data_IF_001447548603
#
_entry.id   IF_001447548603
#
_cell.length_a   1.000
_cell.length_b   1.000
_cell.length_c   1.000
_cell.angle_alpha   90.00
_cell.angle_beta   90.00
_cell.angle_gamma   90.00
#
_symmetry.space_group_name_H-M   'P 1'
#
loop_
_entity.id
_entity.type
_entity.pdbx_description
1 polymer ?
#
# COMPACT_ATOMS: atom_id res chain seq x y z
N UNK A 1 -16.14 -12.00 19.97
CA UNK A 1 -15.99 -12.01 18.35
C UNK A 1 -16.72 -10.73 17.42
N UNK A 2 -17.29 -9.88 18.26
CA UNK A 2 -17.00 -8.37 17.61
C UNK A 2 -15.74 -7.68 17.47
N UNK A 3 -14.69 -8.24 18.50
CA UNK A 3 -13.42 -7.91 18.24
C UNK A 3 -12.67 -8.31 17.04
N UNK A 4 -12.75 -9.10 16.35
CA UNK A 4 -12.38 -10.08 14.92
C UNK A 4 -12.57 -9.23 14.09
N UNK A 5 -13.56 -9.06 14.16
CA UNK A 5 -14.08 -7.88 12.86
C UNK A 5 -13.53 -6.03 13.23
N UNK A 6 -13.37 -5.75 14.53
CA UNK A 6 -12.69 -4.81 14.67
C UNK A 6 -10.89 -5.28 14.35
N UNK A 7 -10.21 -5.62 14.47
CA UNK A 7 -9.06 -6.07 14.08
C UNK A 7 -8.91 -5.53 12.78
N UNK A 8 -9.53 -6.94 12.26
CA UNK A 8 -9.49 -6.82 10.30
C UNK A 8 -9.65 -4.90 10.06
N UNK A 9 -10.54 -4.33 10.13
CA UNK A 9 -10.88 -3.17 10.09
C UNK A 9 -9.78 -2.48 10.55
N UNK A 10 -8.89 -2.32 11.44
CA UNK A 10 -7.86 -1.83 11.93
C UNK A 10 -6.65 -2.23 11.32
N UNK A 11 -6.18 -3.74 10.81
CA UNK A 11 -5.50 -3.93 10.07
C UNK A 11 -5.83 -3.56 8.61
N UNK A 12 -6.65 -3.61 7.62
CA UNK A 12 -6.69 -2.65 6.51
C UNK A 12 -6.77 -1.44 6.36
N UNK A 13 -7.09 -0.74 7.70
CA UNK A 13 -6.59 1.06 8.18
C UNK A 13 -4.93 1.32 7.79
N UNK A 14 -4.09 -0.34 9.03
CA UNK A 14 -3.11 -0.04 9.10
C UNK A 14 -2.11 -0.22 7.68
N UNK A 15 -2.70 -1.39 6.69
CA UNK A 15 -2.30 -1.80 5.55
C UNK A 15 -2.39 -0.40 4.53
N UNK A 16 -3.46 -0.02 4.03
CA UNK A 16 -3.78 1.33 3.58
C UNK A 16 -2.64 2.54 3.98
N UNK A 17 -2.37 2.76 5.27
CA UNK A 17 -1.15 3.87 5.63
C UNK A 17 0.14 3.19 5.52
N UNK A 18 0.64 2.15 5.54
CA UNK A 18 1.76 1.31 5.12
C UNK A 18 1.93 1.45 3.91
N UNK A 19 0.84 1.02 2.71
CA UNK A 19 0.98 1.29 0.98
C UNK A 19 1.09 2.89 1.06
N UNK A 20 0.92 3.68 1.66
CA UNK A 20 0.64 5.44 1.19
C UNK A 20 2.18 5.73 1.80
N UNK A 21 2.75 5.59 2.64
CA UNK A 21 4.20 5.92 2.92
C UNK A 21 5.08 4.83 2.27
N UNK A 22 4.89 3.73 2.02
CA UNK A 22 5.66 2.98 0.94
C UNK A 22 5.77 3.83 -0.89
N UNK A 23 4.66 4.43 -1.07
CA UNK A 23 4.37 5.25 -1.99
C UNK A 23 5.12 6.63 -1.83
N UNK A 24 5.12 6.99 -0.81
CA UNK A 24 6.00 8.17 -0.43
C UNK A 24 7.28 8.48 -0.94
N UNK A 25 7.75 7.19 -0.25
CA UNK A 25 9.32 7.09 0.06
C UNK A 25 9.82 6.52 -1.48
N UNK A 26 8.91 5.80 -2.42
CA UNK A 26 9.32 5.17 -3.62
C UNK A 26 9.36 6.27 -4.53
N UNK A 27 8.25 7.53 -4.53
CA UNK A 27 8.41 8.58 -5.08
C UNK A 27 9.52 9.33 -4.92
N UNK A 28 9.39 9.28 -3.63
CA UNK A 28 10.67 10.98 -3.05
C UNK A 28 12.08 10.10 -3.72
N UNK A 29 12.07 8.77 -3.27
CA UNK A 29 13.32 8.07 -3.26
C UNK A 29 13.50 7.82 -5.15
N UNK A 30 12.71 7.67 -5.79
CA UNK A 30 12.62 7.39 -7.17
C UNK A 30 12.84 8.57 -7.92
N UNK A 31 12.39 9.67 -7.84
CA UNK A 31 13.09 10.91 -7.86
C UNK A 31 14.23 11.63 -8.10
N UNK A 32 14.80 11.17 -6.72
CA UNK A 32 15.84 11.42 -5.77
C UNK A 32 16.71 11.25 -7.23
N UNK A 33 16.47 9.69 -7.67
CA UNK A 33 17.80 9.18 -8.18
C UNK A 33 17.64 9.38 -9.72
N UNK A 34 16.37 9.88 -10.29
CA UNK A 34 16.11 10.31 -11.27
C UNK A 34 17.01 11.65 -12.08
N UNK A 35 16.74 12.37 -10.71
CA UNK A 35 17.32 13.49 -10.62
C UNK A 35 18.89 13.27 -10.36
N UNK A 36 19.37 12.44 -10.40
CA UNK A 36 21.15 12.81 -10.33
C UNK A 36 21.75 12.57 -8.78
N UNK A 37 20.57 13.00 -8.06
CA UNK A 37 20.70 13.27 -6.33
C UNK A 37 21.40 11.90 -5.35
N UNK A 38 21.17 11.00 -6.52
CA UNK A 38 22.66 10.03 -5.75
C UNK A 38 23.52 9.34 -6.86
N UNK A 39 24.69 9.78 -6.44
CA UNK A 39 26.17 9.35 -6.84
C UNK A 39 26.21 8.23 -7.61
N UNK A 40 26.52 7.27 -8.31
CA UNK A 40 27.15 6.25 -9.05
C UNK A 40 25.60 5.32 -9.58
N UNK A 41 23.95 5.65 -9.30
CA UNK A 41 23.11 5.16 -9.62
C UNK A 41 22.75 5.69 -10.58
N UNK A 42 22.34 4.65 -11.93
CA UNK A 42 22.33 5.45 -13.35
C UNK A 42 20.41 5.39 -13.30
N UNK A 43 20.12 6.73 -14.13
CA UNK A 43 18.59 7.17 -13.28
C UNK A 43 17.51 6.51 -13.81
N UNK A 44 17.90 5.28 -14.43
CA UNK A 44 17.19 4.70 -15.09
C UNK A 44 16.78 3.16 -13.88
N UNK A 45 17.16 3.13 -13.03
CA UNK A 45 17.55 2.40 -11.48
C UNK A 45 15.95 3.45 -11.03
N UNK A 46 16.17 4.55 -11.13
CA UNK A 46 15.24 5.23 -10.21
C UNK A 46 13.80 5.10 -10.96
N UNK A 47 13.38 4.83 -12.18
CA UNK A 47 12.69 4.65 -13.07
C UNK A 47 11.84 3.18 -12.13
N UNK A 48 13.03 2.42 -12.39
CA UNK A 48 12.43 1.23 -12.25
C UNK A 48 11.91 1.33 -10.99
N UNK A 49 12.44 1.61 -9.84
CA UNK A 49 12.32 1.97 -8.45
C UNK A 49 10.31 2.19 -8.50
N UNK A 50 10.43 3.28 -8.95
CA UNK A 50 9.26 4.02 -9.21
C UNK A 50 7.96 2.69 -9.55
N UNK A 51 8.36 2.28 -10.74
CA UNK A 51 7.58 1.39 -10.88
C UNK A 51 7.13 0.00 -9.88
N UNK A 52 8.17 -0.48 -9.53
CA UNK A 52 8.48 -1.26 -8.48
C UNK A 52 7.49 -0.73 -7.16
N UNK A 53 7.55 0.26 -6.71
CA UNK A 53 7.04 0.54 -5.47
C UNK A 53 5.18 1.12 -5.64
N UNK A 54 5.38 1.76 -7.18
CA UNK A 54 3.83 2.04 -7.25
C UNK A 54 2.91 0.74 -7.64
N UNK A 55 3.73 -0.35 -8.52
CA UNK A 55 3.00 -1.25 -8.24
C UNK A 55 3.00 -2.17 -7.11
N UNK A 56 3.87 -2.14 -6.06
CA UNK A 56 3.64 -2.87 -4.15
C UNK A 56 2.51 -1.79 -3.70
N UNK A 57 2.59 -0.65 -3.87
CA UNK A 57 1.29 0.48 -3.38
C UNK A 57 -0.27 -0.05 -3.77
N UNK A 58 0.03 -0.25 -5.12
CA UNK A 58 -1.50 -0.67 -6.17
C UNK A 58 -1.84 -2.28 -5.15
N UNK A 59 -0.63 -3.17 -5.14
CA UNK A 59 -0.80 -4.48 -4.70
C UNK A 59 -1.11 -4.47 -2.76
N UNK A 60 -1.27 -3.62 -2.26
CA UNK A 60 -1.21 -3.54 -0.72
C UNK A 60 -2.59 -2.92 -0.76
N UNK A 61 -2.74 -1.73 -1.25
CA UNK A 61 -4.14 -1.19 -1.61
C UNK A 61 -4.96 -2.29 -1.74
N UNK A 62 -5.13 -2.91 -2.82
CA UNK A 62 -5.98 -3.94 -3.53
C UNK A 62 -6.22 -4.69 -2.30
N UNK A 63 -5.22 -5.40 -1.43
CA UNK A 63 -5.64 -6.79 -0.15
C UNK A 63 -6.06 -5.98 1.06
N UNK A 64 -6.21 -4.48 1.00
CA UNK A 64 -6.98 -3.90 2.25
C UNK A 64 -8.07 -3.55 2.06
N UNK A 65 -8.30 -3.13 0.48
CA UNK A 65 -9.78 -3.05 -0.45
C UNK A 65 -10.22 -4.33 -0.41
N UNK A 66 -9.41 -5.60 0.04
CA UNK A 66 -10.07 -6.86 -0.24
C UNK A 66 -11.18 -7.41 1.00
N UNK A 67 -9.99 -6.64 2.16
CA UNK A 67 -10.42 -6.89 3.67
C UNK A 67 -11.48 -6.17 4.00
N UNK A 68 -11.46 -4.88 3.48
CA UNK A 68 -13.06 -4.18 3.84
C UNK A 68 -13.86 -5.25 3.31
N UNK A 69 -14.06 -5.63 1.99
CA UNK A 69 -14.94 -6.46 1.22
C UNK A 69 -15.55 -7.09 1.66
N UNK A 70 -14.42 -8.28 2.54
CA UNK A 70 -14.80 -9.22 3.33
C UNK A 70 -15.22 -8.89 4.33
N UNK A 71 -15.13 -7.82 5.52
CA UNK A 71 -16.04 -7.54 6.57
C UNK A 71 -17.11 -6.89 6.07
N UNK A 72 -17.24 -5.91 4.71
CA UNK A 72 -19.22 -5.82 4.73
C UNK A 72 -19.45 -6.85 4.37
N UNK A 73 -19.26 -7.95 3.99
CA UNK A 73 -19.89 -8.90 3.55
C UNK A 73 -20.42 -9.61 4.90
N UNK A 74 -19.23 -9.81 5.74
CA UNK A 74 -19.83 -10.59 7.21
C UNK A 74 -20.39 -10.02 7.73
N UNK A 75 -20.57 -8.81 7.87
CA UNK A 75 -21.48 -7.97 8.68
C UNK A 75 -23.18 -7.82 7.75
N UNK A 76 -22.71 -7.52 6.49
CA UNK A 76 -24.58 -8.25 6.06
C UNK A 76 -25.03 -9.49 6.35
N UNK A 77 -24.31 -10.78 5.95
CA UNK A 77 -24.33 -11.77 6.66
C UNK A 77 -25.06 -11.86 7.62
N UNK A 78 -24.25 -10.99 8.80
CA UNK A 78 -24.62 -11.43 10.26
C UNK A 78 -26.20 -10.48 10.86
N UNK A 79 -26.55 -9.81 9.96
CA UNK A 79 -27.63 -8.59 9.90
C UNK A 79 -28.89 -9.27 10.03
N UNK A 80 -28.98 -10.76 9.36
CA UNK A 80 -30.20 -11.31 8.89
C UNK A 80 -29.93 -12.38 10.26
#
# INVERSE_FOLDING_TARGET
MREHLGFLRTSSMVVKIAAWVFLFFGITGGIAIMLGRVPGTPPIRGLIGLGLYAFAFFFFYLIAKIADLLIKIINEIKKE
#
